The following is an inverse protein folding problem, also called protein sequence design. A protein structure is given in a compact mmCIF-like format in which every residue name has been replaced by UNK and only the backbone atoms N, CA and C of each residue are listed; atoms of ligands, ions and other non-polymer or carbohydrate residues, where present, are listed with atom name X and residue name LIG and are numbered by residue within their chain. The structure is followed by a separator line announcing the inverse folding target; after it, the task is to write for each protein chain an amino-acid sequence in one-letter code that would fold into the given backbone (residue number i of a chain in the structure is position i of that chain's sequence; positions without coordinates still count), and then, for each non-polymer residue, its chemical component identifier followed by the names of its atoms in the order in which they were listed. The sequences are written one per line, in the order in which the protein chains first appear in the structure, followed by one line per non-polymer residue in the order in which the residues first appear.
data_IF_403024775664
#
_entry.id   IF_403024775664
#
_cell.length_a   1.000
_cell.length_b   1.000
_cell.length_c   1.000
_cell.angle_alpha   90.00
_cell.angle_beta   90.00
_cell.angle_gamma   90.00
#
_symmetry.space_group_name_H-M   'P 1'
#
loop_
_entity.id
_entity.type
_entity.pdbx_description
1 polymer ?
#
# COMPACT_ATOMS: atom_id res chain seq x y z
N UNK A 1 -6.43 -10.62 19.26
CA UNK A 1 -4.99 -11.34 18.44
C UNK A 1 -3.71 -10.83 18.25
N UNK A 2 -2.79 -10.68 18.43
CA UNK A 2 -1.65 -9.91 17.57
C UNK A 2 -1.16 -10.97 16.54
N UNK A 3 -0.42 -10.39 15.81
CA UNK A 3 0.28 -11.54 14.48
C UNK A 3 1.76 -11.54 15.28
N UNK A 4 2.35 -12.46 15.86
CA UNK A 4 3.33 -12.34 16.65
C UNK A 4 4.76 -12.57 15.25
N UNK A 5 4.16 -12.82 14.36
CA UNK A 5 5.45 -12.75 13.46
C UNK A 5 4.90 -13.01 11.98
N UNK A 6 5.54 -12.55 11.14
CA UNK A 6 5.19 -13.00 9.53
C UNK A 6 6.89 -13.53 9.14
N UNK A 7 6.58 -14.30 7.98
CA UNK A 7 7.25 -15.52 7.06
C UNK A 7 6.96 -15.14 6.09
N UNK A 8 7.89 -14.80 4.99
CA UNK A 8 7.48 -13.97 3.88
C UNK A 8 8.84 -14.07 3.12
N UNK A 9 9.99 -15.06 3.29
CA UNK A 9 11.56 -15.34 2.53
C UNK A 9 11.17 -15.22 1.53
N UNK A 10 10.72 -15.55 0.67
CA UNK A 10 10.93 -14.30 -1.31
C UNK A 10 11.48 -13.16 -1.10
N UNK A 11 10.16 -12.36 -0.13
CA UNK A 11 10.51 -10.94 -0.29
C UNK A 11 11.15 -10.18 0.56
N UNK A 12 11.50 -11.11 1.36
CA UNK A 12 12.76 -11.07 2.96
C UNK A 12 14.35 -10.95 1.72
N UNK A 13 14.30 -11.66 1.09
CA UNK A 13 15.40 -12.07 -0.18
C UNK A 13 15.67 -11.14 -0.92
N UNK A 14 14.14 -10.44 -1.75
CA UNK A 14 14.47 -9.01 -2.46
C UNK A 14 14.33 -7.86 -1.63
N UNK A 15 14.55 -7.55 -0.23
CA UNK A 15 14.52 -6.66 -0.08
C UNK A 15 13.53 -5.62 0.82
N UNK A 16 12.10 -6.42 1.24
CA UNK A 16 11.23 -5.91 1.98
C UNK A 16 11.32 -5.88 3.40
N UNK A 17 12.07 -5.90 4.10
CA UNK A 17 12.90 -5.93 5.26
C UNK A 17 13.40 -4.26 5.66
N UNK A 18 14.20 -4.20 4.12
CA UNK A 18 14.89 -2.83 4.39
C UNK A 18 14.04 -1.52 3.96
N UNK A 19 12.77 -2.00 3.32
CA UNK A 19 11.72 -0.99 3.62
C UNK A 19 11.26 -0.21 4.81
N UNK A 20 10.87 -1.69 5.39
CA UNK A 20 10.38 -0.93 6.70
C UNK A 20 10.35 -2.29 7.61
N UNK A 21 10.62 -1.69 9.27
CA UNK A 21 10.60 -3.21 10.17
C UNK A 21 9.08 -4.01 10.20
N UNK A 22 9.75 -5.24 9.85
CA UNK A 22 8.59 -5.85 10.26
C UNK A 22 8.53 -7.45 10.92
N UNK A 23 7.93 -7.53 11.93
CA UNK A 23 8.13 -8.51 12.59
C UNK A 23 8.34 -10.12 12.02
N UNK A 24 9.60 -10.75 12.23
CA UNK A 24 9.69 -11.86 11.33
C UNK A 24 10.41 -11.78 10.18
N UNK A 25 10.58 -10.61 9.72
CA UNK A 25 11.70 -10.63 8.24
C UNK A 25 12.88 -9.67 8.77
N UNK A 26 13.77 -10.42 8.29
CA UNK A 26 15.56 -9.79 8.43
C UNK A 26 15.91 -8.40 7.90
N UNK A 27 15.98 -7.68 8.54
CA UNK A 27 16.70 -6.41 7.77
C UNK A 27 17.88 -6.59 7.25
N UNK A 28 18.58 -7.79 7.65
CA UNK A 28 19.95 -8.01 7.49
C UNK A 28 20.42 -8.32 6.37
N UNK A 29 21.94 -8.52 6.32
CA UNK A 29 22.50 -9.39 4.38
C UNK A 29 22.04 -8.06 3.40
N UNK A 30 22.42 -8.27 1.99
CA UNK A 30 22.67 -7.94 0.39
C UNK A 30 20.71 -8.31 0.07
N UNK A 31 20.22 -7.31 -0.63
CA UNK A 31 18.98 -7.58 -1.04
C UNK A 31 19.38 -8.00 -2.54
N UNK A 32 18.51 -9.01 -3.19
CA UNK A 32 18.41 -9.62 -4.18
C UNK A 32 18.41 -9.26 -5.56
N UNK A 33 17.29 -7.37 -5.10
CA UNK A 33 16.65 -6.71 -6.33
C UNK A 33 16.60 -5.19 -5.66
N UNK A 34 16.22 -4.47 -6.82
CA UNK A 34 15.98 -3.02 -6.05
C UNK A 34 14.85 -3.24 -4.83
N UNK A 35 14.75 -1.87 -4.15
CA UNK A 35 13.53 -1.83 -3.06
C UNK A 35 13.70 -0.37 -3.06
N UNK A 36 12.15 -0.32 -2.92
CA UNK A 36 11.75 1.28 -2.65
C UNK A 36 10.54 1.50 -1.47
N UNK A 37 9.97 2.74 -1.79
CA UNK A 37 8.85 2.82 -0.84
C UNK A 37 8.24 3.95 -1.91
N UNK A 38 6.82 4.11 -2.26
CA UNK A 38 6.09 5.19 -3.51
C UNK A 38 5.27 5.73 -2.12
N UNK A 39 5.16 7.32 -2.21
CA UNK A 39 3.89 7.64 -1.22
C UNK A 39 2.93 8.24 -2.69
N UNK A 40 1.68 7.62 -2.31
CA UNK A 40 0.62 8.25 -3.11
C UNK A 40 0.64 9.91 -2.77
N UNK A 41 0.03 10.59 -4.36
CA UNK A 41 0.09 11.95 -4.36
C UNK A 41 -1.41 11.86 -4.60
N UNK A 42 -2.16 11.17 -5.19
CA UNK A 42 -3.73 11.56 -5.63
C UNK A 42 -4.16 12.12 -4.12
N UNK A 43 -5.16 12.64 -3.96
CA UNK A 43 -5.65 13.07 -2.70
C UNK A 43 -7.11 11.75 -2.84
N UNK A 44 -6.81 10.22 -3.02
CA UNK A 44 -7.59 9.16 -2.60
C UNK A 44 -6.58 8.10 -2.18
N UNK A 45 -7.96 6.89 -1.85
CA UNK A 45 -7.14 5.67 -1.08
C UNK A 45 -7.37 4.68 -2.20
N UNK A 46 -8.50 5.03 -2.92
CA UNK A 46 -9.14 3.53 -3.36
C UNK A 46 -8.69 3.47 -4.52
N UNK A 47 -8.66 1.90 -4.96
CA UNK A 47 -8.49 0.94 -5.96
C UNK A 47 -7.96 1.76 -6.85
N UNK A 48 -9.26 2.17 -7.65
CA UNK A 48 -9.40 2.54 -8.91
C UNK A 48 -8.53 3.81 -8.97
N UNK A 49 -8.33 4.86 -7.41
CA UNK A 49 -7.49 5.89 -8.63
C UNK A 49 -5.94 5.47 -7.79
N UNK A 50 -5.82 4.59 -6.78
CA UNK A 50 -4.40 3.81 -7.17
C UNK A 50 -3.73 3.23 -8.33
N UNK A 51 -4.49 2.69 -8.77
CA UNK A 51 -3.51 2.15 -10.66
C UNK A 51 -3.73 3.47 -11.43
N UNK A 52 -4.68 4.23 -11.44
CA UNK A 52 -4.73 5.31 -11.98
C UNK A 52 -3.22 6.26 -11.94
N UNK A 53 -2.94 6.56 -10.65
CA UNK A 53 -1.93 7.16 -10.23
C UNK A 53 -0.54 6.37 -11.01
N UNK A 54 -0.28 4.76 -10.79
CA UNK A 54 0.53 3.54 -10.86
C UNK A 54 0.59 3.69 -12.87
N UNK A 55 -0.47 4.52 -13.73
CA UNK A 55 -0.87 4.73 -14.52
C UNK A 55 -0.26 5.91 -14.98
N UNK A 56 -0.02 7.05 -14.28
CA UNK A 56 0.46 8.10 -14.51
C UNK A 56 -0.63 9.44 -14.43
N UNK A 57 -2.12 9.24 -13.98
CA UNK A 57 -2.90 9.73 -13.72
C UNK A 57 -2.72 10.57 -12.38
N UNK A 58 -3.07 11.73 -12.01
CA UNK A 58 -2.92 12.28 -10.57
C UNK A 58 -4.69 12.81 -10.18
N UNK A 59 -4.88 12.26 -9.21
CA UNK A 59 -6.57 12.61 -8.64
C UNK A 59 -6.55 13.43 -8.02
N UNK A 60 -7.26 15.22 -8.13
CA UNK A 60 -6.69 16.04 -7.31
C UNK A 60 -8.76 15.85 -6.79
N UNK A 61 -9.29 15.19 -6.43
CA UNK A 61 -10.11 14.97 -5.74
C UNK A 61 -10.63 13.54 -5.64
N UNK A 62 -11.11 12.55 -4.73
CA UNK A 62 -11.66 11.41 -4.32
C UNK A 62 -12.44 11.22 -4.40
N UNK A 63 -13.04 10.24 -5.11
CA UNK A 63 -14.30 9.46 -5.29
C UNK A 63 -14.97 9.32 -3.77
N UNK A 64 -16.60 9.58 -3.89
CA UNK A 64 -17.46 9.83 -2.34
C UNK A 64 -17.49 8.16 -2.12
N UNK A 65 -17.46 8.26 -0.57
CA UNK A 65 -17.72 6.91 0.17
C UNK A 65 -18.98 6.79 0.53
N UNK A 66 -19.78 5.89 1.16
CA UNK A 66 -21.17 5.48 1.45
C UNK A 66 -20.73 4.74 2.87
N UNK A 67 -20.46 4.65 3.51
CA UNK A 67 -20.22 4.20 4.58
C UNK A 67 -21.44 3.96 5.20
N UNK A 68 -22.24 5.06 5.40
CA UNK A 68 -24.11 4.93 6.08
C UNK A 68 -25.33 4.63 5.11
N UNK A 69 -24.39 4.23 3.75
CA UNK A 69 -25.71 4.12 2.69
C UNK A 69 -25.44 5.80 1.61
N UNK A 70 -26.41 5.76 0.85
CA UNK A 70 -26.48 6.82 0.00
C UNK A 70 -27.05 7.62 0.51
N UNK A 71 -27.23 9.38 0.60
CA UNK A 71 -27.91 10.55 1.05
C UNK A 71 -29.11 10.44 0.54
N UNK A 72 -30.63 10.83 1.20
CA UNK A 72 -31.91 10.71 0.52
C UNK A 72 -32.05 11.29 -0.62
N UNK A 73 -31.17 12.36 -0.38
CA UNK A 73 -31.29 13.03 -1.77
C UNK A 73 -30.97 12.79 -3.37
N UNK A 74 -30.25 11.52 -3.05
CA UNK A 74 -29.68 10.61 -4.04
C UNK A 74 -30.34 9.92 -4.43
N UNK A 75 -31.59 9.08 -4.14
CA UNK A 75 -31.92 7.98 -4.10
C UNK A 75 -33.51 8.16 -4.54
#
# INVERSE_FOLDING_TARGET
MAIERVIIIVLDSVGIGKISTICGVSEKGEAKAFYGKMSEVSAAKDTTVGHWEISGVITKRALPTYPTGFPEWFV
#
